data_IF_731186198633
#
_entry.id   IF_731186198633
#
_cell.length_a   1.000
_cell.length_b   1.000
_cell.length_c   1.000
_cell.angle_alpha   90.00
_cell.angle_beta   90.00
_cell.angle_gamma   90.00
#
_symmetry.space_group_name_H-M   'P 1'
#
loop_
_entity.id
_entity.type
_entity.pdbx_description
1 polymer ?
#
# COMPACT_ATOMS: atom_id res chain seq x y z
N UNK A 1 -7.71 -11.44 0.40
CA UNK A 1 -6.20 -11.85 0.08
C UNK A 1 -6.52 -12.28 -1.31
N UNK A 2 -5.63 -11.97 -2.29
CA UNK A 2 -5.70 -11.99 -3.63
C UNK A 2 -4.46 -12.94 -4.41
N UNK A 3 -5.04 -13.37 -4.86
CA UNK A 3 -3.32 -14.10 -6.44
C UNK A 3 -2.66 -12.52 -6.42
N UNK A 4 -1.05 -12.55 -6.43
CA UNK A 4 -0.01 -11.50 -7.47
C UNK A 4 -0.97 -11.29 -8.90
N UNK A 5 -0.38 -10.33 -9.07
CA UNK A 5 -0.76 -9.42 -10.45
C UNK A 5 -1.75 -8.45 -10.61
N UNK A 6 -1.45 -7.20 -11.32
CA UNK A 6 -2.22 -6.11 -11.75
C UNK A 6 -3.34 -6.31 -11.74
N UNK A 7 -4.19 -7.51 -12.89
CA UNK A 7 -5.45 -8.11 -12.89
C UNK A 7 -5.83 -8.82 -11.51
N UNK A 8 -5.58 -9.42 -11.10
CA UNK A 8 -6.39 -9.72 -9.79
C UNK A 8 -6.66 -9.03 -9.08
N UNK A 9 -5.54 -7.90 -8.35
CA UNK A 9 -5.60 -6.60 -7.46
C UNK A 9 -6.98 -6.00 -7.91
N UNK A 10 -7.05 -5.30 -9.16
CA UNK A 10 -7.73 -4.82 -9.26
C UNK A 10 -8.95 -4.92 -9.86
N UNK A 11 -9.43 -6.23 -9.80
CA UNK A 11 -10.34 -6.99 -10.22
C UNK A 11 -11.24 -7.05 -8.52
N UNK A 12 -9.94 -7.40 -7.66
CA UNK A 12 -10.83 -7.48 -6.23
C UNK A 12 -11.08 -6.23 -5.22
N UNK A 13 -10.06 -4.72 -5.78
CA UNK A 13 -10.44 -3.62 -5.19
C UNK A 13 -11.77 -3.43 -5.98
N UNK A 14 -12.36 -3.47 -6.83
CA UNK A 14 -13.44 -3.38 -8.07
C UNK A 14 -14.62 -3.92 -6.99
N UNK A 15 -14.44 -5.59 -6.97
CA UNK A 15 -15.33 -6.30 -6.51
C UNK A 15 -15.87 -6.16 -5.33
N UNK A 16 -14.60 -5.93 -4.45
CA UNK A 16 -15.14 -5.38 -2.77
C UNK A 16 -14.95 -3.84 -2.38
N UNK A 17 -15.02 -3.09 -3.34
CA UNK A 17 -14.51 -1.75 -3.06
C UNK A 17 -13.92 -1.30 -2.44
N UNK A 18 -12.45 -2.20 -2.18
CA UNK A 18 -11.20 -2.22 -1.11
C UNK A 18 -10.43 -0.47 -1.56
N UNK A 19 -10.53 -0.31 -0.33
CA UNK A 19 -9.60 1.23 -0.45
C UNK A 19 -8.27 1.61 -0.67
N UNK A 20 -7.39 0.26 -0.34
CA UNK A 20 -5.94 0.49 -0.47
C UNK A 20 -6.15 -1.16 -1.05
N UNK A 21 -4.97 -1.56 -1.87
CA UNK A 21 -4.08 -2.79 -2.51
C UNK A 21 -2.68 -2.69 -2.27
N UNK A 22 -1.94 -3.41 -2.29
CA UNK A 22 -0.67 -3.82 -2.57
C UNK A 22 -0.12 -5.04 -2.73
N UNK A 23 1.05 -5.30 -3.50
CA UNK A 23 2.11 -6.32 -3.59
C UNK A 23 3.80 -6.21 -2.43
N UNK A 24 4.17 -7.24 -2.62
CA UNK A 24 5.54 -7.26 -1.79
C UNK A 24 6.44 -6.63 -2.46
N UNK A 25 6.12 -6.80 -4.06
CA UNK A 25 6.78 -5.67 -4.59
C UNK A 25 7.09 -4.46 -4.77
N UNK A 26 6.15 -3.82 -3.93
CA UNK A 26 5.87 -2.54 -3.80
C UNK A 26 4.77 -1.37 -4.46
N UNK A 27 4.28 -2.11 -5.81
CA UNK A 27 3.00 -2.05 -6.14
C UNK A 27 1.76 -1.68 -5.33
N UNK A 28 1.50 -0.43 -5.30
CA UNK A 28 0.07 0.14 -4.04
C UNK A 28 -0.66 0.72 -4.89
N UNK A 29 -1.85 -0.13 -4.80
CA UNK A 29 -2.90 0.20 -5.48
C UNK A 29 -4.04 1.67 -4.60
N UNK A 30 -4.24 2.52 -4.61
CA UNK A 30 -5.13 3.32 -4.47
C UNK A 30 -6.62 3.78 -5.35
N UNK A 31 -7.77 3.48 -4.20
CA UNK A 31 -9.02 3.61 -4.51
C UNK A 31 -9.56 4.34 -3.98
N UNK A 32 -9.36 5.43 -3.61
CA UNK A 32 -9.58 7.27 -3.27
C UNK A 32 -10.24 8.26 -3.67
N UNK A 33 -9.20 8.80 -4.24
CA UNK A 33 -9.20 9.88 -5.45
C UNK A 33 -9.75 9.44 -6.73
N UNK A 34 -8.42 8.68 -7.08
CA UNK A 34 -8.11 7.50 -8.02
C UNK A 34 -8.89 6.39 -7.96
N UNK A 35 -9.64 5.42 -9.15
CA UNK A 35 -10.22 4.06 -9.49
C UNK A 35 -9.21 2.96 -9.18
N UNK A 36 -8.63 2.67 -8.40
CA UNK A 36 -7.77 1.22 -7.98
C UNK A 36 -6.66 1.59 -9.31
N UNK A 37 -5.83 3.05 -9.00
CA UNK A 37 -4.73 3.09 -9.31
C UNK A 37 -3.50 2.57 -8.76
N UNK A 38 -2.52 2.08 -9.73
CA UNK A 38 -1.28 2.35 -9.21
C UNK A 38 -0.29 3.28 -9.74
N UNK A 39 0.71 3.99 -8.76
CA UNK A 39 1.65 4.88 -9.03
C UNK A 39 2.74 5.23 -7.95
N UNK A 40 3.84 5.09 -8.47
CA UNK A 40 4.83 4.96 -7.20
C UNK A 40 5.22 6.39 -6.24
N UNK A 41 4.96 7.67 -7.42
CA UNK A 41 4.95 9.11 -7.44
C UNK A 41 4.07 9.19 -6.26
N UNK A 42 2.46 8.83 -6.80
CA UNK A 42 1.93 9.07 -5.42
C UNK A 42 2.08 8.38 -4.33
N UNK A 43 2.42 7.30 -4.24
CA UNK A 43 2.47 6.25 -3.69
C UNK A 43 3.63 7.47 -2.25
N UNK A 44 5.02 7.99 -3.06
CA UNK A 44 5.84 8.06 -2.19
C UNK A 44 5.21 9.65 -1.31
N UNK A 45 4.11 10.70 -2.26
CA UNK A 45 4.01 11.65 -1.61
C UNK A 45 2.75 11.29 -1.00
N UNK A 46 2.63 10.11 -0.55
CA UNK A 46 1.31 10.14 0.20
C UNK A 46 1.95 9.43 1.78
N UNK A 47 3.04 8.99 1.51
CA UNK A 47 4.29 8.44 2.69
C UNK A 47 4.62 10.09 3.50
N UNK A 48 5.22 11.22 2.30
CA UNK A 48 5.40 12.47 2.92
C UNK A 48 4.24 12.90 3.29
N UNK A 49 3.48 13.07 3.20
CA UNK A 49 1.72 13.50 4.06
C UNK A 49 1.99 12.63 5.61
N UNK A 50 2.11 11.06 5.50
CA UNK A 50 2.26 10.72 6.81
C UNK A 50 3.37 11.32 7.40
N UNK A 51 5.01 11.21 6.95
CA UNK A 51 5.30 12.04 7.85
C UNK A 51 5.46 13.53 8.39
N UNK A 52 4.88 14.16 7.66
CA UNK A 52 4.52 15.25 7.46
C UNK A 52 3.42 15.69 8.72
N UNK A 53 2.35 14.71 9.04
CA UNK A 53 1.08 15.41 9.72
C UNK A 53 2.03 14.21 10.83
N UNK A 54 2.56 13.17 11.47
CA UNK A 54 3.11 12.53 12.50
C UNK A 54 4.62 13.24 12.81
N UNK A 55 5.10 14.06 11.88
CA UNK A 55 6.41 14.68 12.51
C UNK A 55 7.53 14.16 12.56
N UNK A 56 7.34 12.52 12.01
CA UNK A 56 8.24 11.61 12.68
C UNK A 56 9.23 11.27 11.37
N UNK A 57 10.35 11.26 11.03
CA UNK A 57 11.15 10.12 10.22
C UNK A 57 10.75 9.12 10.05
N UNK A 58 11.63 8.85 8.98
CA UNK A 58 10.95 7.44 8.26
C UNK A 58 11.40 6.20 8.81
N UNK A 59 13.08 6.59 9.60
CA UNK A 59 13.49 5.25 10.35
C UNK A 59 12.01 5.20 11.52
N UNK A 60 11.54 6.35 11.94
CA UNK A 60 10.94 5.93 13.28
C UNK A 60 9.72 5.42 12.99
N UNK A 61 8.95 5.73 11.62
CA UNK A 61 7.96 4.74 11.20
C UNK A 61 8.23 3.68 11.44
N UNK A 62 9.08 3.42 10.53
CA UNK A 62 9.89 2.12 9.73
C UNK A 62 9.92 1.06 11.22
N UNK A 63 10.27 1.63 12.63
CA UNK A 63 10.62 1.16 13.78
C UNK A 63 9.64 0.43 14.37
N UNK A 64 8.33 1.57 13.99
CA UNK A 64 6.77 1.51 14.58
C UNK A 64 6.46 -0.11 14.51
N UNK A 65 6.65 -0.20 12.81
CA UNK A 65 6.23 -1.65 12.11
C UNK A 65 5.96 -2.48 13.04
N UNK A 66 4.68 -3.46 13.30
CA UNK A 66 4.88 -4.68 13.99
C UNK A 66 6.12 -5.73 13.08
N UNK A 67 6.68 -6.63 13.83
CA UNK A 67 7.53 -7.50 13.28
C UNK A 67 6.66 -8.58 12.05
N UNK A 68 7.01 -8.22 10.95
CA UNK A 68 6.67 -9.43 10.11
C UNK A 68 6.69 -10.70 9.71
N UNK A 69 5.84 -11.36 10.18
CA UNK A 69 5.96 -13.07 10.01
C UNK A 69 5.19 -13.83 9.27
N UNK A 70 6.75 -13.69 8.31
CA UNK A 70 6.30 -15.04 7.00
C UNK A 70 6.35 -16.42 8.12
N UNK A 71 5.79 -17.37 7.27
CA UNK A 71 5.33 -18.50 7.08
C UNK A 71 6.53 -18.92 6.37
N UNK A 72 7.32 -19.76 7.01
CA UNK A 72 8.32 -20.76 6.20
C UNK A 72 7.96 -21.61 5.55
N UNK A 73 7.64 -21.70 4.25
CA UNK A 73 7.11 -22.51 3.28
C UNK A 73 8.49 -22.25 2.19
#
# INVERSE_FOLDING_TARGET
MSPTGLFHIKNNIKKYNAVLGGEMSGHIFFNDIWHGFDDGHYSAIRLLDIMNETGSSLDVLLDSLPFLIQPQN
#
